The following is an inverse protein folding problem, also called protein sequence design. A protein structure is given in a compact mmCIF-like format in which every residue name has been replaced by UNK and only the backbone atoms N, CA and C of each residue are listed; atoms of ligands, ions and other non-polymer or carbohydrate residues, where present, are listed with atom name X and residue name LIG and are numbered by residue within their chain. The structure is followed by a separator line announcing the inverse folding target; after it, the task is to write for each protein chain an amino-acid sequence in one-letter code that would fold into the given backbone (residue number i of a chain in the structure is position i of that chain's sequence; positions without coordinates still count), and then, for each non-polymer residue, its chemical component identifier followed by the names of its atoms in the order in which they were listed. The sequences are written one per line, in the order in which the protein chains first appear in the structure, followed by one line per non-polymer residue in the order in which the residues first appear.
data_IF_627399224843
#
_entry.id   IF_627399224843
#
_cell.length_a   1.000
_cell.length_b   1.000
_cell.length_c   1.000
_cell.angle_alpha   90.00
_cell.angle_beta   90.00
_cell.angle_gamma   90.00
#
_symmetry.space_group_name_H-M   'P 1'
#
loop_
_entity.id
_entity.type
_entity.pdbx_description
1 polymer ?
#
# COMPACT_ATOMS: atom_id res chain seq x y z
N UNK A 1 -17.31 -8.62 3.26
CA UNK A 1 -15.93 -7.52 4.00
C UNK A 1 -14.64 -8.19 3.91
N UNK A 2 -14.13 -7.76 2.43
CA UNK A 2 -12.43 -7.62 2.32
C UNK A 2 -11.32 -7.33 3.00
N UNK A 3 -10.57 -7.95 3.35
CA UNK A 3 -9.32 -7.30 4.14
C UNK A 3 -8.42 -7.63 2.94
N UNK A 4 -7.36 -6.16 2.25
CA UNK A 4 -6.66 -6.11 2.26
C UNK A 4 -5.52 -5.74 2.38
N UNK A 5 -4.27 -6.71 2.40
CA UNK A 5 -2.84 -5.71 2.94
C UNK A 5 -2.06 -5.82 1.61
N UNK A 6 -1.28 -4.57 1.98
CA UNK A 6 -0.60 -4.00 1.08
C UNK A 6 1.19 -3.97 1.91
N UNK A 7 1.59 -5.73 1.43
CA UNK A 7 3.13 -5.98 1.89
C UNK A 7 3.93 -5.38 1.54
N UNK A 8 4.52 -3.97 2.16
CA UNK A 8 5.77 -3.64 1.27
C UNK A 8 7.00 -3.26 1.63
N UNK A 9 8.25 -3.72 0.82
CA UNK A 9 9.41 -3.84 1.77
C UNK A 9 9.90 -2.56 1.51
N UNK A 10 10.52 -1.91 2.24
CA UNK A 10 11.24 -1.03 2.45
C UNK A 10 13.08 -1.06 2.91
N UNK A 11 13.61 -2.30 2.52
CA UNK A 11 14.83 -2.92 2.69
C UNK A 11 15.47 -1.76 1.87
N UNK A 12 17.19 -2.05 1.88
CA UNK A 12 17.95 -1.32 1.19
C UNK A 12 17.90 -1.61 -0.13
N UNK A 13 17.41 -2.93 -0.25
CA UNK A 13 17.58 -3.33 -1.76
C UNK A 13 16.58 -2.77 -2.44
N UNK A 14 15.33 -2.40 -2.08
CA UNK A 14 14.34 -1.64 -2.51
C UNK A 14 14.83 0.02 -3.04
N UNK A 15 15.86 0.96 -2.65
CA UNK A 15 16.90 1.46 -3.09
C UNK A 15 17.45 1.87 -4.81
N UNK A 16 17.66 0.53 -4.77
CA UNK A 16 17.71 -0.07 -6.29
C UNK A 16 16.67 1.29 -6.91
N UNK A 17 17.98 1.57 -8.03
CA UNK A 17 17.27 2.66 -9.46
C UNK A 17 17.10 1.75 -10.51
N UNK A 18 15.63 1.47 -11.17
CA UNK A 18 15.34 1.27 -12.18
C UNK A 18 16.13 1.94 -13.63
N UNK A 19 15.97 1.35 -14.84
CA UNK A 19 16.90 1.94 -16.17
C UNK A 19 16.04 3.49 -16.12
N UNK A 20 14.52 3.24 -15.95
CA UNK A 20 14.05 4.78 -15.98
C UNK A 20 14.52 5.90 -14.56
N UNK A 21 15.26 5.34 -13.83
CA UNK A 21 15.88 6.32 -13.34
C UNK A 21 15.35 6.64 -11.56
N UNK A 22 13.92 5.60 -11.09
CA UNK A 22 13.12 5.79 -10.26
C UNK A 22 13.50 4.52 -9.50
N UNK A 23 13.42 4.30 -7.93
CA UNK A 23 13.23 3.04 -7.29
C UNK A 23 12.60 2.48 -7.32
N UNK A 24 13.19 1.15 -7.10
CA UNK A 24 11.98 0.53 -6.89
C UNK A 24 10.71 0.29 -6.01
N UNK A 25 11.06 1.26 -4.97
CA UNK A 25 10.15 1.62 -3.99
C UNK A 25 9.37 2.53 -4.71
N UNK A 26 9.65 3.23 -5.18
CA UNK A 26 8.59 4.64 -5.88
C UNK A 26 8.01 3.61 -6.77
N UNK A 27 8.67 3.09 -7.30
CA UNK A 27 7.87 2.04 -8.54
C UNK A 27 6.60 1.13 -7.91
N UNK A 28 6.85 0.53 -6.31
CA UNK A 28 5.97 -0.48 -5.45
C UNK A 28 4.61 0.67 -5.21
N UNK A 29 5.11 1.91 -4.50
CA UNK A 29 4.14 3.29 -4.16
C UNK A 29 3.14 3.71 -5.42
N UNK A 30 3.93 3.89 -6.71
CA UNK A 30 2.81 4.13 -7.59
C UNK A 30 2.12 3.23 -8.12
N UNK A 31 2.28 1.90 -8.20
CA UNK A 31 1.44 0.52 -8.47
C UNK A 31 -0.09 0.62 -7.32
N UNK A 32 0.58 0.55 -6.14
CA UNK A 32 -0.18 0.76 -5.08
C UNK A 32 -1.63 2.14 -4.98
N UNK A 33 -0.76 2.93 -5.24
CA UNK A 33 -1.75 4.09 -5.74
C UNK A 33 -2.69 3.72 -6.83
N UNK A 34 -2.07 3.36 -8.62
CA UNK A 34 -3.07 3.15 -9.17
C UNK A 34 -3.65 2.05 -9.02
N UNK A 35 -3.42 0.97 -8.23
CA UNK A 35 -4.59 -0.22 -8.28
C UNK A 35 -5.56 0.45 -7.00
N UNK A 36 -5.31 0.91 -6.11
CA UNK A 36 -6.14 1.99 -5.47
C UNK A 36 -7.18 2.17 -5.83
N UNK A 37 -7.01 3.18 -6.96
CA UNK A 37 -7.85 4.03 -8.00
C UNK A 37 -8.90 3.11 -8.32
N UNK A 38 -8.04 2.53 -8.92
CA UNK A 38 -8.27 1.30 -10.27
C UNK A 38 -10.07 0.92 -9.28
N UNK A 39 -9.46 0.76 -8.36
CA UNK A 39 -10.39 -0.68 -7.09
C UNK A 39 -11.83 0.33 -6.88
N UNK A 40 -11.01 2.22 -6.37
CA UNK A 40 -12.17 2.67 -6.33
C UNK A 40 -13.54 3.03 -7.29
N UNK A 41 -12.58 2.76 -8.62
CA UNK A 41 -13.61 3.24 -9.43
C UNK A 41 -14.21 2.57 -9.85
N UNK A 42 -14.06 1.23 -10.01
CA UNK A 42 -14.79 -0.35 -10.68
C UNK A 42 -15.54 -0.65 -9.33
N UNK A 43 -15.81 -0.23 -8.45
CA UNK A 43 -15.79 -1.00 -6.80
C UNK A 43 -18.04 -0.69 -6.88
N UNK A 44 -18.35 -1.94 -6.86
CA UNK A 44 -20.12 -1.77 -6.49
C UNK A 44 -20.00 -1.91 -5.12
N UNK A 45 -21.06 -1.25 -4.41
CA UNK A 45 -21.37 -0.34 -2.89
C UNK A 45 -21.24 -1.68 -2.25
N UNK A 46 -20.92 -2.65 -2.01
CA UNK A 46 -20.10 -3.60 -1.56
C UNK A 46 -18.63 -4.00 -1.44
N UNK A 47 -18.44 -3.77 -2.12
CA UNK A 47 -16.77 -3.76 -2.38
C UNK A 47 -16.29 -2.40 -1.32
N UNK A 48 -16.79 -1.16 -1.16
CA UNK A 48 -16.97 -0.06 -0.95
C UNK A 48 -17.23 0.31 0.78
N UNK A 49 -16.96 -1.20 1.37
CA UNK A 49 -16.62 -1.49 2.83
C UNK A 49 -15.35 -2.32 2.97
N UNK A 50 -14.32 -2.83 2.32
CA UNK A 50 -13.70 -3.29 2.11
C UNK A 50 -11.81 -2.63 2.95
N UNK A 51 -11.21 -2.93 3.57
CA UNK A 51 -10.37 -2.21 4.38
C UNK A 51 -9.49 -2.55 3.90
N UNK A 52 -8.78 -1.50 3.74
CA UNK A 52 -6.56 -1.31 3.07
C UNK A 52 -6.20 -1.22 4.56
N UNK A 53 -4.74 -2.47 4.50
CA UNK A 53 -3.65 -2.08 5.25
C UNK A 53 -2.93 -1.69 4.52
N UNK A 54 -1.54 -1.08 5.66
CA UNK A 54 -0.61 -1.36 4.92
C UNK A 54 0.82 -1.74 5.96
N UNK A 55 1.23 -2.60 5.35
CA UNK A 55 2.62 -3.38 6.61
C UNK A 55 3.71 -2.73 5.57
N UNK A 56 5.25 -2.79 6.51
CA UNK A 56 6.09 -3.21 5.77
C UNK A 56 6.95 -3.79 7.24
N UNK A 57 8.04 -4.14 6.93
CA UNK A 57 9.04 -5.63 7.21
C UNK A 57 10.35 -4.89 8.60
N UNK A 58 9.57 -3.94 8.78
CA UNK A 58 9.96 -3.35 9.97
C UNK A 58 9.70 -4.00 11.39
N UNK A 59 10.49 -3.84 12.37
CA UNK A 59 9.97 -4.58 13.65
C UNK A 59 8.72 -3.87 14.20
N UNK A 60 8.19 -5.03 15.24
CA UNK A 60 6.89 -4.85 16.05
C UNK A 60 7.52 -3.71 16.98
N UNK A 61 6.43 -2.65 17.07
CA UNK A 61 4.70 -2.50 16.59
C UNK A 61 5.15 -1.01 14.95
N UNK A 62 6.34 -0.71 14.82
CA UNK A 62 6.48 -0.20 13.90
C UNK A 62 5.88 -0.33 11.94
N UNK A 63 5.61 -1.61 12.21
CA UNK A 63 5.38 -2.23 10.84
C UNK A 63 4.01 -2.23 10.20
N UNK A 64 3.49 -1.14 11.12
CA UNK A 64 1.84 -1.25 10.60
C UNK A 64 1.93 0.81 10.36
N UNK A 65 1.69 0.82 9.09
CA UNK A 65 2.06 2.02 8.62
C UNK A 65 0.26 2.44 9.07
N UNK A 66 -0.60 2.00 8.16
CA UNK A 66 -1.68 2.48 7.57
C UNK A 66 -2.85 1.55 7.92
N UNK A 67 -3.32 1.85 9.76
CA UNK A 67 -5.06 1.14 9.08
C UNK A 67 -5.97 2.08 8.97
N UNK A 68 -6.72 2.29 7.36
CA UNK A 68 -7.87 2.68 7.12
C UNK A 68 -8.91 2.28 7.94
N UNK A 69 -9.60 2.90 9.31
CA UNK A 69 -10.73 2.71 9.24
C UNK A 69 -11.19 4.03 10.72
N UNK A 70 -11.05 4.82 9.92
CA UNK A 70 -12.00 6.48 10.22
C UNK A 70 -10.95 7.72 11.01
N UNK A 71 -10.10 8.52 10.32
CA UNK A 71 -9.47 9.60 11.12
C UNK A 71 -8.28 8.96 11.84
N UNK A 72 -7.12 9.19 11.70
CA UNK A 72 -6.05 9.05 12.54
C UNK A 72 -5.91 11.12 13.17
N UNK A 73 -6.13 11.41 14.50
CA UNK A 73 -5.90 12.37 15.23
C UNK A 73 -4.40 11.53 15.55
#
# INVERSE_FOLDING_TARGET
MTIIVFLVDTSASMAMKTYMGTTVLDFARKTIEEFLKQLTIRQSRDQQRDRYMLMTFDEYPNNVKVRLAGKKE
#
